data_IF_164655784234
#
_entry.id   IF_164655784234
#
_cell.length_a   1.000
_cell.length_b   1.000
_cell.length_c   1.000
_cell.angle_alpha   90.00
_cell.angle_beta   90.00
_cell.angle_gamma   90.00
#
_symmetry.space_group_name_H-M   'P 1'
#
loop_
_entity.id
_entity.type
_entity.pdbx_description
1 polymer ?
#
# COMPACT_ATOMS: atom_id res chain seq x y z
N UNK A 1 -28.12 -9.80 -6.08
CA UNK A 1 -28.40 -7.96 -5.96
C UNK A 1 -27.42 -7.72 -5.58
N UNK A 2 -27.15 -6.40 -5.97
CA UNK A 2 -25.53 -5.83 -5.47
C UNK A 2 -26.65 -4.85 -4.03
N UNK A 3 -25.50 -5.17 -3.23
CA UNK A 3 -25.80 -4.25 -2.00
C UNK A 3 -24.88 -3.13 -1.30
N UNK A 4 -24.12 -2.88 -1.85
CA UNK A 4 -23.02 -1.97 -1.91
C UNK A 4 -23.61 -0.25 -2.37
N UNK A 5 -23.17 0.17 -1.37
CA UNK A 5 -23.54 1.90 -1.55
C UNK A 5 -21.62 2.54 -1.82
N UNK A 6 -21.75 3.42 -2.68
CA UNK A 6 -20.26 4.20 -2.86
C UNK A 6 -20.42 5.45 -2.15
N UNK A 7 -20.55 6.32 -1.12
CA UNK A 7 -21.30 7.55 -1.12
C UNK A 7 -19.98 8.91 -1.81
N UNK A 8 -18.94 8.03 -1.49
CA UNK A 8 -17.99 9.22 -2.04
C UNK A 8 -16.93 8.89 -3.46
N UNK A 9 -17.81 7.72 -4.51
CA UNK A 9 -17.30 7.27 -5.64
C UNK A 9 -17.35 8.80 -6.32
N UNK A 10 -18.40 9.46 -6.47
CA UNK A 10 -18.51 10.77 -7.44
C UNK A 10 -17.74 11.88 -7.37
N UNK A 11 -17.29 11.75 -5.86
CA UNK A 11 -16.33 12.99 -5.58
C UNK A 11 -15.11 13.06 -5.72
N UNK A 12 -14.41 14.38 -6.05
CA UNK A 12 -12.35 14.06 -5.65
C UNK A 12 -12.06 14.32 -4.56
N UNK A 13 -10.93 13.76 -4.50
CA UNK A 13 -10.52 13.91 -2.89
C UNK A 13 -10.10 15.32 -2.36
N UNK A 14 -10.36 16.27 -3.09
CA UNK A 14 -10.03 17.67 -2.28
C UNK A 14 -11.39 17.88 -2.10
N UNK A 15 -12.44 17.69 -2.64
CA UNK A 15 -14.05 18.32 -2.14
C UNK A 15 -14.47 17.30 -0.95
N UNK A 16 -14.36 15.68 -1.04
CA UNK A 16 -14.28 14.67 -0.08
C UNK A 16 -13.41 15.61 1.79
N UNK A 17 -12.42 16.17 1.29
CA UNK A 17 -11.42 16.87 2.47
C UNK A 17 -11.81 17.99 2.75
N UNK A 18 -12.85 19.09 1.99
CA UNK A 18 -13.31 20.14 2.01
C UNK A 18 -14.68 19.85 3.14
N UNK A 19 -15.72 19.10 2.68
CA UNK A 19 -16.94 18.62 3.39
C UNK A 19 -16.57 18.07 4.62
N UNK A 20 -15.02 17.48 5.13
CA UNK A 20 -14.85 16.94 6.06
C UNK A 20 -14.60 17.39 7.04
N UNK A 21 -13.79 18.88 6.31
CA UNK A 21 -13.19 19.98 7.79
C UNK A 21 -14.59 20.90 7.85
N UNK A 22 -15.59 21.36 6.79
CA UNK A 22 -16.57 21.90 7.08
C UNK A 22 -17.76 21.43 8.08
N UNK A 23 -17.62 20.14 8.25
CA UNK A 23 -18.32 19.24 9.34
C UNK A 23 -17.37 19.10 10.54
N UNK A 24 -16.33 19.57 10.68
CA UNK A 24 -15.37 19.31 11.80
C UNK A 24 -14.98 18.67 12.49
N UNK A 25 -14.69 17.18 11.49
CA UNK A 25 -14.40 15.77 11.64
C UNK A 25 -13.15 15.64 11.92
N UNK A 26 -12.89 14.76 13.16
CA UNK A 26 -11.62 14.32 13.45
C UNK A 26 -10.67 14.30 12.84
N UNK A 27 -10.94 13.32 11.49
CA UNK A 27 -10.43 12.91 10.38
C UNK A 27 -9.87 13.70 9.32
N UNK A 28 -10.19 15.08 9.34
CA UNK A 28 -10.58 15.96 8.17
C UNK A 28 -8.78 16.00 8.11
N UNK A 29 -8.14 16.02 8.79
CA UNK A 29 -6.93 15.98 8.54
C UNK A 29 -5.92 14.75 8.81
N UNK A 30 -6.61 13.81 8.40
CA UNK A 30 -6.03 12.51 8.89
C UNK A 30 -4.85 12.60 7.76
N UNK A 31 -3.88 12.01 7.95
CA UNK A 31 -3.12 10.91 6.42
C UNK A 31 -3.68 9.97 6.01
N UNK A 32 -3.70 9.94 4.60
CA UNK A 32 -4.50 8.39 3.86
C UNK A 32 -3.94 7.19 4.65
N UNK A 33 -4.22 6.37 4.62
CA UNK A 33 -3.26 5.42 4.79
C UNK A 33 -2.66 5.11 4.00
N UNK A 34 -1.26 4.32 3.91
CA UNK A 34 -0.76 3.98 3.18
C UNK A 34 -0.10 2.25 2.89
N UNK A 35 0.32 1.64 2.06
CA UNK A 35 0.48 -0.14 2.08
C UNK A 35 -0.64 -0.43 1.96
N UNK A 36 -0.62 -1.85 2.52
CA UNK A 36 -1.50 -3.00 2.35
C UNK A 36 -2.50 -2.84 3.59
N UNK A 37 -3.60 -3.09 3.04
CA UNK A 37 -5.02 -2.75 4.05
C UNK A 37 -4.48 -3.56 5.16
N UNK A 38 -5.09 -3.27 6.43
CA UNK A 38 -4.64 -4.38 8.03
C UNK A 38 -3.23 -4.49 8.37
N UNK A 39 -2.52 -4.05 7.32
CA UNK A 39 -0.78 -4.39 7.54
C UNK A 39 -0.30 -2.74 8.38
N UNK A 40 -0.69 -1.80 7.83
CA UNK A 40 -0.09 -0.94 8.13
C UNK A 40 0.94 -0.51 7.56
N UNK A 41 1.91 1.14 7.75
CA UNK A 41 3.25 1.23 7.44
C UNK A 41 4.12 0.22 7.63
N UNK A 42 4.54 -0.85 7.17
CA UNK A 42 5.89 -1.40 7.45
C UNK A 42 6.66 -1.69 6.31
N UNK A 43 7.96 -1.84 6.67
CA UNK A 43 8.88 -2.23 5.58
C UNK A 43 8.28 -3.67 4.90
N UNK A 44 7.73 -3.28 3.93
CA UNK A 44 7.11 -5.14 3.35
C UNK A 44 8.31 -5.91 3.46
N UNK A 45 9.60 -5.93 3.01
CA UNK A 45 10.61 -7.15 2.68
C UNK A 45 10.51 -7.58 4.33
N UNK A 46 10.26 -6.84 5.37
CA UNK A 46 10.49 -7.47 6.56
C UNK A 46 9.27 -8.12 7.37
N UNK A 47 8.03 -7.42 6.50
CA UNK A 47 6.57 -8.40 6.70
C UNK A 47 6.62 -9.71 5.94
N UNK A 48 6.89 -9.83 4.94
CA UNK A 48 6.99 -10.79 4.03
C UNK A 48 8.10 -11.76 4.87
N UNK A 49 9.43 -11.70 5.02
CA UNK A 49 10.53 -12.34 5.88
C UNK A 49 9.69 -12.86 7.10
N UNK A 50 8.04 -12.89 7.54
CA UNK A 50 7.59 -13.77 8.67
C UNK A 50 6.27 -15.11 8.14
N UNK A 51 6.76 -14.79 7.17
CA UNK A 51 5.79 -16.23 6.51
C UNK A 51 6.75 -16.61 5.28
N UNK A 52 7.65 -16.21 4.77
CA UNK A 52 8.54 -16.84 3.57
C UNK A 52 10.05 -16.76 3.92
N UNK A 53 10.33 -17.80 4.21
CA UNK A 53 11.77 -17.81 3.89
C UNK A 53 12.34 -17.69 2.58
N UNK A 54 14.06 -16.16 3.46
CA UNK A 54 14.42 -15.88 2.35
C UNK A 54 15.35 -16.69 1.38
N UNK A 55 15.15 -17.04 0.37
CA UNK A 55 16.59 -17.64 -0.74
C UNK A 55 17.24 -17.48 -1.48
N UNK A 56 18.01 -16.51 -0.69
CA UNK A 56 19.08 -15.57 -1.57
C UNK A 56 19.91 -16.25 -2.86
N UNK A 57 19.56 -15.73 -4.13
CA UNK A 57 20.35 -16.62 -5.76
C UNK A 57 21.14 -15.17 -6.51
N UNK A 58 21.52 -15.79 -7.68
CA UNK A 58 22.07 -14.80 -8.44
C UNK A 58 21.17 -13.89 -9.57
N UNK A 59 21.32 -13.26 -9.23
CA UNK A 59 20.59 -11.87 -10.42
C UNK A 59 21.56 -11.94 -11.61
N UNK A 60 20.61 -12.18 -12.85
CA UNK A 60 21.44 -12.69 -13.87
C UNK A 60 20.81 -11.55 -15.45
N UNK A 61 21.51 -11.38 -16.08
CA UNK A 61 21.23 -10.38 -17.35
C UNK A 61 20.76 -11.27 -18.33
N UNK A 62 19.99 -10.99 -19.13
CA UNK A 62 19.11 -11.19 -20.29
C UNK A 62 20.21 -12.42 -21.10
N UNK A 63 21.82 -11.68 -21.16
CA UNK A 63 22.92 -12.59 -21.82
C UNK A 63 23.07 -13.88 -20.90
N UNK A 64 22.82 -14.03 -19.94
CA UNK A 64 22.95 -15.02 -18.71
C UNK A 64 24.61 -14.84 -17.88
N UNK A 65 25.14 -13.24 -17.88
CA UNK A 65 25.58 -12.81 -17.16
C UNK A 65 25.18 -12.49 -15.98
N UNK A 66 26.13 -12.85 -14.81
CA UNK A 66 25.53 -12.80 -13.25
C UNK A 66 26.17 -11.58 -12.86
N UNK A 67 25.13 -10.94 -12.28
CA UNK A 67 25.35 -9.52 -11.90
C UNK A 67 25.34 -8.55 -10.31
N UNK A 68 25.32 -9.92 -9.49
CA UNK A 68 24.91 -10.09 -8.08
C UNK A 68 23.95 -11.11 -7.33
N UNK A 69 23.70 -10.43 -6.16
CA UNK A 69 22.65 -11.42 -5.14
C UNK A 69 21.29 -10.83 -4.97
N UNK A 70 20.07 -11.30 -4.57
CA UNK A 70 19.01 -10.97 -4.66
C UNK A 70 18.86 -11.75 -3.12
N UNK A 71 18.11 -10.61 -2.14
CA UNK A 71 18.18 -11.20 -0.82
C UNK A 71 17.43 -12.42 -0.90
N UNK A 72 16.76 -13.30 -1.11
CA UNK A 72 15.46 -14.31 -1.25
C UNK A 72 14.84 -14.67 -2.55
#
# INVERSE_FOLDING_TARGET
MAQSLFPVGELEKPEVRRIAEQLELVTAKKKDSTGICFIGERKFRDFLGRYLPAQPGPIVTVDGQTIGQHQG
#
